data_IF_889198499411
#
_entry.id   IF_889198499411
#
_cell.length_a   1.000
_cell.length_b   1.000
_cell.length_c   1.000
_cell.angle_alpha   90.00
_cell.angle_beta   90.00
_cell.angle_gamma   90.00
#
_symmetry.space_group_name_H-M   'P 1'
#
loop_
_entity.id
_entity.type
_entity.pdbx_description
1 polymer ?
#
# COMPACT_ATOMS: atom_id res chain seq x y z
N UNK A 1 3.00 -11.14 12.98
CA UNK A 1 2.16 -9.79 12.80
C UNK A 1 0.74 -8.95 12.49
N UNK A 2 -0.38 -9.33 12.00
CA UNK A 2 -1.60 -9.05 12.34
C UNK A 2 -2.09 -9.69 13.76
N UNK A 3 -1.97 -10.73 14.15
CA UNK A 3 -2.74 -11.21 15.60
C UNK A 3 -1.89 -10.54 16.85
N UNK A 4 -0.60 -9.55 16.46
CA UNK A 4 0.05 -8.46 17.84
C UNK A 4 -0.79 -7.30 17.68
N UNK A 5 -0.93 -6.40 16.29
CA UNK A 5 -1.90 -5.50 15.70
C UNK A 5 -3.60 -5.03 16.99
N UNK A 6 -4.17 -6.53 16.96
CA UNK A 6 -5.29 -7.31 17.30
C UNK A 6 -5.14 -7.02 18.80
N UNK A 7 -4.36 -7.49 19.48
CA UNK A 7 -3.97 -7.36 21.19
C UNK A 7 -4.11 -6.03 21.08
N UNK A 8 -3.50 -5.24 20.29
CA UNK A 8 -3.37 -3.59 21.00
C UNK A 8 -4.67 -2.52 20.57
N UNK A 9 -5.30 -3.00 19.81
CA UNK A 9 -6.39 -2.38 18.93
C UNK A 9 -7.91 -2.54 19.74
N UNK A 10 -7.40 -2.97 21.24
CA UNK A 10 -9.05 -2.47 22.20
C UNK A 10 -9.29 -1.36 21.84
N UNK A 11 -10.88 -1.28 22.32
CA UNK A 11 -11.42 -0.38 22.20
C UNK A 11 -11.39 0.36 23.14
N UNK A 12 -11.54 0.34 24.70
CA UNK A 12 -11.01 0.97 25.71
C UNK A 12 -9.90 0.87 27.10
N UNK A 13 -8.93 -0.26 26.41
CA UNK A 13 -7.90 -0.23 26.24
C UNK A 13 -6.45 -0.97 25.50
N UNK A 14 -6.89 -0.10 23.90
CA UNK A 14 -6.18 -0.23 23.18
C UNK A 14 -5.11 1.01 23.05
N UNK A 15 -4.44 0.95 22.72
CA UNK A 15 -3.28 1.85 21.78
C UNK A 15 -4.45 3.11 20.70
N UNK A 16 -4.03 4.57 20.82
CA UNK A 16 -4.71 5.61 19.72
C UNK A 16 -4.75 5.19 18.43
N UNK A 17 -5.61 5.50 17.57
CA UNK A 17 -5.48 5.81 16.60
C UNK A 17 -4.19 6.29 15.64
N UNK A 18 -3.60 7.18 16.35
CA UNK A 18 -2.34 7.88 15.89
C UNK A 18 -0.95 7.12 15.98
N UNK A 19 -1.28 6.40 16.92
CA UNK A 19 -0.23 5.52 17.23
C UNK A 19 -0.41 3.65 16.20
N UNK A 20 -1.45 3.24 16.30
CA UNK A 20 -1.34 2.16 14.88
C UNK A 20 -1.31 2.77 14.20
N UNK A 21 -1.78 4.22 13.16
CA UNK A 21 -1.14 4.46 12.23
C UNK A 21 0.19 4.39 12.29
N UNK A 22 0.86 5.36 12.76
CA UNK A 22 2.09 5.26 12.98
C UNK A 22 2.80 3.67 13.15
N UNK A 23 2.44 3.14 13.63
CA UNK A 23 3.13 1.55 13.83
C UNK A 23 3.01 1.17 12.05
N UNK A 24 1.67 1.39 11.50
CA UNK A 24 1.63 0.92 9.92
C UNK A 24 2.53 1.08 9.14
N UNK A 25 2.74 2.72 9.40
CA UNK A 25 3.40 3.10 8.42
C UNK A 25 4.92 3.39 8.51
N UNK A 26 5.50 2.56 10.09
CA UNK A 26 6.54 2.99 10.39
C UNK A 26 7.54 1.68 10.32
N UNK A 27 6.34 0.33 10.72
CA UNK A 27 6.72 -0.66 10.70
C UNK A 27 6.13 -1.85 9.86
N UNK A 28 5.12 -1.83 9.38
CA UNK A 28 4.76 -2.86 8.40
C UNK A 28 4.63 -2.85 7.16
N UNK A 29 4.85 -0.99 6.53
CA UNK A 29 5.01 -0.78 5.43
C UNK A 29 6.56 -0.65 5.24
N UNK A 30 7.76 -0.59 6.30
CA UNK A 30 8.74 -0.76 6.08
C UNK A 30 9.53 -1.96 5.25
N UNK A 31 8.80 -2.86 7.09
CA UNK A 31 9.00 -4.39 6.37
C UNK A 31 8.73 -4.70 5.18
N UNK A 32 7.86 -4.39 4.49
CA UNK A 32 7.10 -4.88 3.44
C UNK A 32 8.33 -4.13 2.02
N UNK A 33 8.53 -3.17 2.24
CA UNK A 33 9.47 -2.10 1.29
C UNK A 33 11.18 -2.76 1.43
N UNK A 34 11.19 -3.79 2.11
CA UNK A 34 12.67 -4.02 2.57
C UNK A 34 12.49 -5.61 1.47
N UNK A 35 13.78 -5.29 0.62
CA UNK A 35 14.04 -6.24 -0.62
C UNK A 35 12.76 -6.09 -1.69
N UNK A 36 12.07 -4.81 -1.76
CA UNK A 36 11.38 -4.57 -2.77
C UNK A 36 11.37 -4.30 -4.00
N UNK A 37 12.66 -3.67 -3.97
CA UNK A 37 13.65 -3.76 -5.48
C UNK A 37 14.37 -5.40 -5.91
N UNK A 38 13.71 -6.75 -5.07
CA UNK A 38 14.05 -7.52 -5.85
C UNK A 38 12.58 -8.50 -6.60
N UNK A 39 11.55 -7.84 -6.35
CA UNK A 39 10.43 -8.01 -6.32
C UNK A 39 8.93 -7.80 -6.78
N UNK A 40 9.07 -6.49 -6.53
CA UNK A 40 8.08 -5.61 -6.85
C UNK A 40 8.50 -3.76 -7.75
N UNK A 41 9.74 -4.27 -8.59
CA UNK A 41 9.51 -3.50 -10.00
C UNK A 41 8.60 -3.16 -10.59
N UNK A 42 7.78 -4.04 -11.46
CA UNK A 42 6.64 -4.62 -11.74
C UNK A 42 5.73 -5.32 -11.46
N UNK A 43 4.52 -5.30 -10.56
CA UNK A 43 3.95 -6.09 -9.64
C UNK A 43 2.82 -6.72 -10.77
N UNK A 44 2.87 -8.03 -10.76
CA UNK A 44 1.39 -8.25 -12.02
C UNK A 44 0.32 -8.16 -10.95
N UNK A 45 -1.19 -8.38 -11.94
CA UNK A 45 -2.36 -7.91 -11.17
C UNK A 45 -2.84 -8.96 -9.69
N UNK A 46 -1.94 -10.06 -10.08
CA UNK A 46 -2.47 -10.96 -9.01
C UNK A 46 -1.09 -10.41 -7.46
N UNK A 47 -0.15 -9.77 -7.44
CA UNK A 47 0.58 -9.36 -6.60
C UNK A 47 0.30 -8.39 -5.79
N UNK A 48 -0.42 -7.27 -6.53
CA UNK A 48 -1.55 -6.16 -6.36
C UNK A 48 -2.34 -6.52 -5.37
N UNK A 49 -3.24 -7.64 -6.08
CA UNK A 49 -4.19 -8.39 -5.47
C UNK A 49 -3.90 -8.63 -4.06
N UNK A 50 -2.51 -9.73 -3.35
CA UNK A 50 -2.10 -10.23 -2.63
C UNK A 50 -1.82 -9.23 -1.52
N UNK A 51 -1.59 -7.72 -2.43
CA UNK A 51 -0.62 -6.75 -1.33
C UNK A 51 -1.95 -6.04 -0.83
N UNK A 52 -3.01 -5.94 -1.31
CA UNK A 52 -4.18 -5.22 -1.08
C UNK A 52 -4.88 -6.03 0.48
N UNK A 53 -4.77 -7.40 0.07
CA UNK A 53 -5.11 -8.45 0.75
C UNK A 53 -4.40 -8.27 2.09
N UNK A 54 -3.31 -8.61 1.40
CA UNK A 54 -2.33 -8.23 3.33
C UNK A 54 -2.52 -6.83 3.94
N UNK A 55 -2.62 -5.39 3.37
CA UNK A 55 -3.15 -4.30 3.56
C UNK A 55 -4.08 -4.39 4.40
N UNK A 56 -5.89 -4.75 3.79
CA UNK A 56 -6.73 -4.73 4.39
C UNK A 56 -6.88 -4.51 5.70
N UNK A 57 -6.44 -5.95 6.36
CA UNK A 57 -6.81 -5.51 8.29
C UNK A 57 -6.51 -5.08 8.25
N UNK A 58 -4.99 -4.43 8.66
CA UNK A 58 -4.79 -3.49 8.96
C UNK A 58 -5.22 -1.77 9.48
N UNK A 59 -5.75 -1.49 7.72
CA UNK A 59 -6.28 -0.77 7.71
C UNK A 59 -7.83 -0.63 8.72
N UNK A 60 -8.15 -1.65 8.27
CA UNK A 60 -9.74 -2.01 9.97
C UNK A 60 -9.56 -1.95 10.72
N UNK A 61 -7.93 -1.96 11.45
CA UNK A 61 -7.70 -2.11 12.90
C UNK A 61 -7.50 -0.39 12.98
N UNK A 62 -6.94 0.03 11.84
CA UNK A 62 -6.59 1.77 12.56
C UNK A 62 -7.92 2.35 12.48
N UNK A 63 -8.46 2.18 11.17
CA UNK A 63 -10.03 2.84 10.98
C UNK A 63 -11.26 2.73 12.53
N UNK A 64 -11.35 1.35 12.97
CA UNK A 64 -11.98 1.04 13.08
C UNK A 64 -13.50 0.73 12.58
N UNK A 65 -13.16 0.72 11.39
CA UNK A 65 -14.60 0.54 10.56
C UNK A 65 -15.08 -1.05 10.12
N UNK A 66 -16.42 -1.10 9.65
CA UNK A 66 -16.78 -2.89 9.61
C UNK A 66 -16.19 -3.27 8.99
N UNK A 67 -16.37 -4.31 9.02
CA UNK A 67 -15.61 -5.25 8.04
C UNK A 67 -15.45 -5.59 6.55
N UNK A 68 -17.12 -5.06 6.49
CA UNK A 68 -18.22 -4.71 4.46
C UNK A 68 -17.37 -2.92 4.26
N UNK A 69 -16.72 -2.66 4.78
CA UNK A 69 -16.85 -1.19 4.02
C UNK A 69 -15.09 -1.43 3.05
N UNK A 70 -16.17 -0.69 2.01
CA UNK A 70 -14.51 -1.28 0.56
C UNK A 70 -13.07 -0.78 1.35
N UNK A 71 -12.27 -1.21 0.81
CA UNK A 71 -10.93 -1.11 1.09
C UNK A 71 -10.39 0.03 0.30
N UNK A 72 -11.24 1.19 -0.73
CA UNK A 72 -10.79 2.28 -1.42
C UNK A 72 -10.96 3.40 -0.89
N UNK A 73 -11.96 3.00 0.58
CA UNK A 73 -12.79 4.00 0.83
C UNK A 73 -11.83 4.26 2.41
N UNK A 74 -11.58 3.12 3.08
CA UNK A 74 -10.69 3.15 3.90
C UNK A 74 -9.16 3.95 4.07
N UNK A 75 -8.58 3.24 2.06
CA UNK A 75 -7.38 4.05 2.06
C UNK A 75 -7.57 5.78 1.85
N UNK A 76 -8.77 6.49 1.72
CA UNK A 76 -8.71 7.71 1.24
C UNK A 76 -9.22 8.46 2.80
N UNK A 77 -9.62 7.64 3.53
CA UNK A 77 -10.30 8.09 4.95
C UNK A 77 -8.42 7.88 5.81
N UNK A 78 -7.89 7.19 6.18
CA UNK A 78 -7.05 7.28 6.45
C UNK A 78 -5.85 7.63 5.68
N UNK A 79 -5.79 8.33 4.50
CA UNK A 79 -4.71 9.06 4.17
C UNK A 79 -3.60 8.25 3.68
N UNK A 80 -3.82 6.96 3.05
CA UNK A 80 -2.93 5.77 3.01
C UNK A 80 -3.20 5.24 1.67
N UNK A 81 -2.18 5.32 0.90
CA UNK A 81 -1.91 5.13 -0.65
C UNK A 81 -1.64 3.45 -0.57
N UNK A 82 -2.80 3.09 -2.04
CA UNK A 82 -2.27 1.75 -2.10
C UNK A 82 -0.59 1.27 -2.38
N UNK A 83 -0.82 0.10 -1.05
CA UNK A 83 0.25 -0.47 -0.86
C UNK A 83 1.41 -0.97 -1.87
N UNK A 84 1.09 -1.65 -2.98
CA UNK A 84 1.60 -1.73 -4.04
C UNK A 84 2.30 -0.45 -5.10
N UNK A 85 1.69 0.29 -4.49
CA UNK A 85 2.03 1.56 -5.47
C UNK A 85 3.50 2.18 -4.47
N UNK A 86 2.99 2.46 -2.99
CA UNK A 86 4.02 2.80 -2.31
C UNK A 86 5.52 1.44 -2.37
N UNK A 87 5.31 0.23 -2.75
CA UNK A 87 6.16 -0.58 -2.63
C UNK A 87 6.99 -0.69 -3.94
N UNK A 88 6.05 -0.08 -5.01
CA UNK A 88 7.00 -0.12 -6.52
C UNK A 88 7.76 1.42 -6.15
N UNK A 89 7.23 2.64 -5.56
CA UNK A 89 8.07 3.70 -5.41
C UNK A 89 9.45 3.73 -4.83
N UNK A 90 9.36 2.70 -3.82
CA UNK A 90 10.46 2.27 -2.70
C UNK A 90 11.71 1.21 -3.66
N UNK A 91 10.83 0.48 -4.05
CA UNK A 91 11.75 -0.86 -5.48
C UNK A 91 12.67 0.55 -6.25
N UNK A 92 11.70 1.32 -6.96
CA UNK A 92 12.26 2.11 -8.11
C UNK A 92 13.17 2.73 -7.62
N UNK A 93 12.95 3.54 -5.54
CA UNK A 93 14.28 4.30 -5.43
C UNK A 93 15.51 3.60 -5.02
N UNK A 94 14.67 2.84 -4.43
CA UNK A 94 16.44 1.25 -3.64
C UNK A 94 17.21 0.60 -5.29
N UNK A 95 16.64 1.09 -6.30
CA UNK A 95 17.12 0.41 -7.65
C UNK A 95 18.30 1.31 -8.32
N UNK A 96 17.66 2.64 -8.27
CA UNK A 96 18.08 4.18 -9.13
C UNK A 96 19.09 4.35 -7.76
N UNK A 97 19.43 4.56 -6.63
CA UNK A 97 19.99 5.38 -5.73
C UNK A 97 20.71 4.97 -4.76
N UNK A 98 20.48 3.51 -4.56
CA UNK A 98 21.01 2.46 -3.42
C UNK A 98 21.68 1.63 -4.55
N UNK A 99 21.40 0.75 -5.91
CA UNK A 99 21.74 0.01 -6.40
C UNK A 99 22.93 0.04 -7.88
N UNK A 100 22.14 1.71 -8.15
CA UNK A 100 22.33 2.09 -8.76
C UNK A 100 22.13 1.13 -10.87
N UNK A 101 21.23 0.32 -10.57
CA UNK A 101 20.64 -0.41 -11.53
C UNK A 101 19.76 0.63 -12.22
N UNK A 102 19.96 1.06 -13.61
CA UNK A 102 19.23 1.49 -14.36
C UNK A 102 17.79 0.75 -14.71
N UNK A 103 17.06 1.67 -14.47
CA UNK A 103 15.25 0.67 -14.70
C UNK A 103 15.14 0.87 -16.41
N UNK A 104 14.51 -0.34 -16.59
CA UNK A 104 13.94 -0.11 -18.03
C UNK A 104 13.25 0.54 -18.15
N UNK A 105 12.75 1.86 -19.22
CA UNK A 105 12.05 2.48 -19.22
C UNK A 105 10.77 2.01 -19.39
N UNK A 106 9.40 1.78 -18.22
CA UNK A 106 8.20 1.29 -18.03
C UNK A 106 8.04 2.32 -17.65
N UNK A 107 7.39 3.20 -18.59
CA UNK A 107 5.48 3.77 -19.08
C UNK A 107 5.83 5.41 -19.04
N UNK A 108 5.79 6.19 -20.48
CA UNK A 108 4.75 6.95 -20.66
C UNK A 108 4.30 6.19 -22.26
N UNK A 109 3.35 5.01 -21.80
CA UNK A 109 2.45 4.98 -23.19
C UNK A 109 1.52 4.67 -22.65
N UNK A 110 1.20 5.50 -22.06
CA UNK A 110 -0.58 6.31 -22.11
C UNK A 110 0.10 7.32 -22.94
N UNK A 111 -0.59 7.14 -24.28
CA UNK A 111 -0.76 8.18 -25.10
C UNK A 111 -1.95 9.06 -24.64
N UNK A 112 -1.86 9.97 -25.00
CA UNK A 112 -3.54 10.66 -24.27
C UNK A 112 -4.58 10.60 -24.68
N UNK A 113 -4.76 9.92 -25.62
CA UNK A 113 -5.68 8.89 -25.92
C UNK A 113 -6.61 8.34 -25.20
N UNK A 114 -6.17 7.67 -24.18
CA UNK A 114 -6.42 6.56 -23.15
C UNK A 114 -7.32 7.50 -22.22
N UNK A 115 -7.01 8.40 -21.58
CA UNK A 115 -7.86 9.00 -21.00
C UNK A 115 -8.80 9.84 -21.53
N UNK A 116 -9.46 9.98 -23.16
CA UNK A 116 -10.01 10.41 -23.70
C UNK A 116 -11.44 9.97 -23.98
N UNK A 117 -11.67 8.11 -23.80
CA UNK A 117 -12.83 7.64 -24.15
C UNK A 117 -13.65 7.27 -22.58
N UNK A 118 -14.34 7.89 -21.99
CA UNK A 118 -14.72 7.93 -20.97
C UNK A 118 -15.99 9.04 -20.53
N UNK A 119 -16.15 9.93 -21.40
CA UNK A 119 -17.33 11.13 -21.25
C UNK A 119 -17.84 10.94 -22.31
N UNK A 120 -18.45 10.18 -23.47
CA UNK A 120 -19.63 10.29 -24.01
C UNK A 120 -20.76 8.67 -23.69
N UNK A 121 -21.82 8.85 -23.39
CA UNK A 121 -23.41 7.85 -23.15
C UNK A 121 -23.10 7.38 -21.55
#
# INVERSE_FOLDING_TARGET
MQQNLKRIAGGNWGISRIHRWTLYKTVIERMLAHGSSAWCLNPTFEMKRKLSSIQRPFLLHISGAYRTTPTAALQTILGIPLLHMQLQFEARFTSIYRLRIPLPPIITDTQPHDLEMKETG
#
